data_IF_975428451024
#
_entry.id   IF_975428451024
#
_cell.length_a   1.000
_cell.length_b   1.000
_cell.length_c   1.000
_cell.angle_alpha   90.00
_cell.angle_beta   90.00
_cell.angle_gamma   90.00
#
_symmetry.space_group_name_H-M   'P 1'
#
loop_
_entity.id
_entity.type
_entity.pdbx_description
1 polymer ?
#
# COMPACT_ATOMS: atom_id res chain seq x y z
N UNK A 1 -0.02 17.43 2.62
CA UNK A 1 -0.59 18.80 3.78
C UNK A 1 0.41 19.57 4.04
N UNK A 2 0.33 20.17 4.44
CA UNK A 2 1.03 21.49 5.11
C UNK A 2 1.48 21.30 6.34
N UNK A 3 2.61 21.46 7.31
CA UNK A 3 2.77 21.49 8.72
C UNK A 3 1.37 22.18 9.28
N UNK A 4 0.29 23.85 9.04
CA UNK A 4 -0.45 23.91 9.62
C UNK A 4 -1.40 23.32 9.33
N UNK A 5 -1.80 22.39 8.64
CA UNK A 5 -3.12 21.26 8.15
C UNK A 5 -3.07 22.28 6.99
N UNK A 6 -2.99 22.99 6.25
CA UNK A 6 -3.41 23.27 5.00
C UNK A 6 -2.96 22.39 3.41
N UNK A 7 -3.77 22.58 2.89
CA UNK A 7 -3.34 21.76 1.30
C UNK A 7 -3.87 20.36 1.84
N UNK A 8 -4.73 19.84 2.57
CA UNK A 8 -5.26 18.62 2.48
C UNK A 8 -6.22 18.13 1.41
N UNK A 9 -5.65 16.67 0.81
CA UNK A 9 -6.60 16.45 -0.39
C UNK A 9 -6.77 14.73 0.04
N UNK A 10 -8.14 14.69 -0.48
CA UNK A 10 -8.50 12.94 -0.54
C UNK A 10 -7.72 12.40 -1.82
N UNK A 11 -7.39 11.11 -1.28
CA UNK A 11 -6.10 10.59 -1.97
C UNK A 11 -6.83 9.36 -2.99
N UNK A 12 -7.79 8.61 -2.08
CA UNK A 12 -8.69 7.45 -2.26
C UNK A 12 -9.80 7.60 -2.15
N UNK A 13 -10.86 6.60 -3.25
CA UNK A 13 -12.18 6.97 -3.06
C UNK A 13 -12.78 5.53 -2.91
N UNK A 14 -11.99 4.63 -2.16
CA UNK A 14 -12.70 3.26 -2.58
C UNK A 14 -13.89 3.17 -0.92
N UNK A 15 -14.83 2.56 -1.43
CA UNK A 15 -16.43 2.87 -0.03
C UNK A 15 -15.51 1.78 0.78
N UNK A 16 -14.70 1.65 1.09
CA UNK A 16 -14.00 0.54 2.15
C UNK A 16 -13.21 1.12 2.74
N UNK A 17 -12.90 0.60 4.01
CA UNK A 17 -11.61 1.03 4.70
C UNK A 17 -10.06 1.07 3.99
N UNK A 18 -9.60 2.36 4.02
CA UNK A 18 -7.99 2.58 3.92
C UNK A 18 -7.09 3.05 5.05
N UNK A 19 -6.00 1.89 5.18
CA UNK A 19 -5.55 2.15 6.66
C UNK A 19 -3.85 2.05 6.54
N UNK A 20 -2.51 2.90 7.13
CA UNK A 20 -1.49 2.07 7.37
C UNK A 20 -1.06 2.87 5.91
N UNK A 21 -1.28 3.57 5.63
CA UNK A 21 -0.31 4.36 4.74
C UNK A 21 1.06 4.74 4.93
N UNK A 22 1.93 3.93 3.89
CA UNK A 22 3.43 4.63 3.62
C UNK A 22 4.18 4.97 2.33
N UNK A 23 4.24 6.18 2.64
CA UNK A 23 5.58 6.57 1.30
C UNK A 23 6.69 5.63 0.47
N UNK A 24 6.30 5.48 -0.35
CA UNK A 24 7.49 4.89 -1.38
C UNK A 24 8.51 6.05 -0.92
N UNK A 25 10.21 5.83 -1.10
CA UNK A 25 10.47 7.59 -1.38
C UNK A 25 11.26 7.84 -1.99
N UNK A 26 10.50 8.06 -3.21
CA UNK A 26 10.91 8.19 -4.19
C UNK A 26 9.83 9.67 -4.58
N UNK A 27 8.67 9.35 -3.37
CA UNK A 27 7.51 10.34 -3.04
C UNK A 27 6.74 10.05 -4.24
N UNK A 28 6.52 9.32 -4.96
CA UNK A 28 5.58 9.49 -6.18
C UNK A 28 4.30 8.40 -5.76
N UNK A 29 4.32 7.55 -4.77
CA UNK A 29 3.12 6.71 -5.14
C UNK A 29 3.39 6.24 -3.25
N UNK A 30 1.61 5.64 -3.08
CA UNK A 30 1.79 5.34 -1.21
C UNK A 30 1.43 3.89 -1.10
N UNK A 31 1.91 2.99 -0.42
CA UNK A 31 1.58 1.69 -0.23
C UNK A 31 0.68 1.74 1.15
N UNK A 32 -0.94 0.89 0.69
CA UNK A 32 -1.70 1.09 1.83
C UNK A 32 -2.75 -0.37 2.23
N UNK A 33 -3.11 -0.49 3.21
CA UNK A 33 -3.63 -1.54 3.22
C UNK A 33 -5.57 -1.48 3.01
N UNK A 34 -6.64 -1.92 2.65
CA UNK A 34 -8.06 -1.80 2.39
C UNK A 34 -8.39 -3.44 2.24
N UNK A 35 -9.63 -3.29 2.72
CA UNK A 35 -10.65 -4.13 2.50
C UNK A 35 -11.82 -4.42 1.69
N UNK A 36 -11.47 -3.77 0.21
CA UNK A 36 -11.98 -3.61 -1.14
C UNK A 36 -12.78 -5.21 -0.96
N UNK A 37 -11.94 -6.00 -1.16
CA UNK A 37 -12.18 -7.34 -1.95
C UNK A 37 -13.04 -8.51 -0.61
N UNK A 38 -13.31 -7.77 0.56
CA UNK A 38 -14.45 -8.26 1.67
C UNK A 38 -13.75 -8.24 3.19
N UNK A 39 -14.33 -8.28 4.03
CA UNK A 39 -14.77 -7.45 5.16
C UNK A 39 -13.70 -7.97 6.06
N UNK A 40 -13.02 -9.14 5.89
CA UNK A 40 -11.90 -9.53 6.63
C UNK A 40 -10.66 -9.73 5.50
N UNK A 41 -10.53 -9.34 4.22
CA UNK A 41 -9.73 -9.10 3.22
C UNK A 41 -8.94 -8.24 3.50
N UNK A 42 -8.51 -8.37 4.25
CA UNK A 42 -7.35 -6.76 3.90
C UNK A 42 -6.01 -7.08 2.81
N UNK A 43 -5.70 -6.17 1.68
CA UNK A 43 -4.52 -6.85 1.02
C UNK A 43 -4.17 -5.09 0.86
N UNK A 44 -2.50 -5.03 0.42
CA UNK A 44 -2.17 -3.87 0.00
C UNK A 44 -2.10 -3.21 -1.54
N UNK A 45 -2.54 -2.37 -1.93
CA UNK A 45 -3.08 -1.42 -2.48
C UNK A 45 -1.91 -0.46 -2.77
N UNK A 46 -1.23 0.31 -4.17
CA UNK A 46 -0.58 1.24 -4.33
C UNK A 46 -1.30 2.56 -4.61
N UNK A 47 -1.29 3.91 -4.45
CA UNK A 47 -1.49 4.94 -5.62
C UNK A 47 -0.99 5.73 -5.45
N UNK A 48 -0.98 6.72 -6.50
CA UNK A 48 -0.21 7.89 -6.50
C UNK A 48 -0.50 9.03 -5.77
N UNK A 49 0.60 9.79 -5.42
CA UNK A 49 0.27 10.59 -4.48
C UNK A 49 -0.79 12.12 -4.35
N UNK A 50 -0.76 11.72 -5.79
CA UNK A 50 -2.04 13.32 -6.19
C UNK A 50 -3.09 12.14 -6.58
N UNK A 51 -3.66 11.08 -6.04
CA UNK A 51 -4.99 10.47 -6.19
C UNK A 51 -5.94 10.49 -7.59
N UNK A 52 -5.24 10.28 -9.02
CA UNK A 52 -5.28 11.00 -10.12
C UNK A 52 -5.79 9.34 -10.68
N UNK A 53 -4.36 8.45 -9.76
CA UNK A 53 -4.99 7.16 -11.00
C UNK A 53 -5.67 5.87 -10.44
N UNK A 54 -6.06 4.97 -10.53
CA UNK A 54 -6.73 4.07 -9.59
C UNK A 54 -5.88 3.22 -9.52
N UNK A 55 -6.22 2.69 -7.93
CA UNK A 55 -5.29 1.93 -6.82
C UNK A 55 -5.06 0.95 -7.16
N UNK A 56 -3.59 0.05 -7.52
CA UNK A 56 -3.18 -1.08 -7.76
C UNK A 56 -3.05 -2.12 -6.91
N UNK A 57 -3.55 -3.39 -6.98
CA UNK A 57 -3.49 -4.44 -5.95
C UNK A 57 -2.13 -5.27 -5.85
N UNK A 58 -1.31 -5.46 -4.78
CA UNK A 58 -0.12 -5.31 -4.35
C UNK A 58 -0.22 -7.03 -4.18
N UNK A 59 -0.96 -7.37 -2.89
CA UNK A 59 -1.03 -8.50 -2.50
C UNK A 59 -2.58 -9.34 -2.68
N UNK A 60 -2.36 -10.78 -3.29
CA UNK A 60 -3.35 -11.29 -3.55
C UNK A 60 -4.20 -12.72 -2.51
N UNK A 61 -3.45 -12.50 -1.49
CA UNK A 61 -3.20 -13.41 -0.10
C UNK A 61 -4.93 -13.58 0.40
N UNK A 62 -5.76 -14.51 0.58
CA UNK A 62 -6.74 -14.06 1.65
C UNK A 62 -6.48 -14.49 2.52
N UNK A 63 -7.33 -13.46 3.83
CA UNK A 63 -7.05 -12.89 4.82
C UNK A 63 -6.87 -11.73 5.40
N UNK A 64 -5.65 -11.12 6.25
CA UNK A 64 -4.61 -10.15 6.68
C UNK A 64 -3.36 -9.90 6.03
N UNK A 65 -3.36 -8.69 5.41
CA UNK A 65 -1.62 -8.53 4.61
C UNK A 65 -1.63 -6.75 4.63
N UNK A 66 -1.16 -6.12 5.66
CA UNK A 66 -1.17 -4.78 5.89
C UNK A 66 0.02 -4.12 6.91
N UNK A 67 0.28 -2.76 6.86
CA UNK A 67 0.94 -2.53 7.78
C UNK A 67 2.32 -2.22 7.27
N UNK A 68 2.53 -1.98 5.78
CA UNK A 68 3.58 -1.70 5.09
C UNK A 68 4.62 -0.88 5.27
N UNK A 69 5.81 -1.28 4.83
CA UNK A 69 6.71 -0.23 5.32
C UNK A 69 7.79 -0.43 4.26
N UNK A 70 8.08 0.68 2.97
CA UNK A 70 9.31 0.28 2.74
C UNK A 70 10.61 0.62 3.08
N UNK A 71 11.67 0.76 2.87
CA UNK A 71 12.79 0.29 3.21
C UNK A 71 13.65 1.89 2.60
N UNK A 72 14.59 2.74 3.40
CA UNK A 72 14.85 3.49 3.10
C UNK A 72 15.51 3.90 1.86
N UNK A 73 16.34 2.86 0.96
CA UNK A 73 16.36 2.73 -0.21
C UNK A 73 15.20 2.61 -1.29
N UNK A 74 14.16 2.17 -0.67
CA UNK A 74 13.11 1.91 -1.71
C UNK A 74 13.14 1.10 -2.74
N UNK A 75 13.99 -0.51 -2.42
CA UNK A 75 14.10 -1.81 -2.77
C UNK A 75 13.82 -3.05 -2.44
N UNK A 76 13.21 -2.70 -1.00
CA UNK A 76 12.23 -3.71 -0.60
C UNK A 76 11.04 -3.18 0.67
N UNK A 77 10.26 -4.48 0.51
CA UNK A 77 8.69 -4.35 1.17
C UNK A 77 9.01 -4.95 2.66
N UNK A 78 8.23 -4.49 3.80
CA UNK A 78 8.15 -4.92 5.14
C UNK A 78 6.92 -4.95 5.20
N UNK A 79 5.88 -6.21 5.35
CA UNK A 79 4.44 -5.93 5.72
C UNK A 79 4.26 -7.15 6.76
N UNK A 80 3.02 -7.13 7.16
CA UNK A 80 2.33 -8.17 8.48
C UNK A 80 1.50 -8.99 7.46
N UNK A 81 1.61 -10.47 7.74
CA UNK A 81 0.52 -11.46 7.03
C UNK A 81 0.66 -12.46 7.65
N UNK A 82 -0.92 -12.95 7.94
CA UNK A 82 -1.45 -14.02 7.99
C UNK A 82 -1.48 -15.53 7.20
N UNK A 83 -0.64 -15.18 6.22
CA UNK A 83 -0.86 -16.30 4.90
C UNK A 83 -0.13 -17.79 5.60
N UNK A 84 0.26 -17.69 6.91
CA UNK A 84 0.88 -19.00 7.26
C UNK A 84 0.29 -19.80 7.72
N UNK A 85 -0.04 -21.36 7.55
CA UNK A 85 -0.85 -21.96 8.44
C UNK A 85 -1.76 -22.24 9.38
N UNK A 86 -0.75 -20.99 10.18
CA UNK A 86 -1.32 -20.58 11.51
C UNK A 86 -2.37 -19.51 11.82
N UNK A 87 -2.21 -18.88 10.46
CA UNK A 87 -3.02 -17.80 10.41
C UNK A 87 -3.27 -16.79 11.41
N UNK A 88 -1.47 -16.50 12.13
CA UNK A 88 -0.90 -15.55 12.35
C UNK A 88 -0.59 -14.48 12.43
N UNK A 89 -0.25 -13.27 12.73
CA UNK A 89 0.58 -12.38 11.97
C UNK A 89 1.93 -12.39 12.08
N UNK A 90 2.82 -12.98 10.55
CA UNK A 90 3.59 -12.54 10.74
C UNK A 90 4.38 -11.76 9.85
N UNK A 91 5.72 -11.13 10.79
CA UNK A 91 6.76 -10.25 9.03
C UNK A 91 7.32 -10.82 7.79
N UNK A 92 6.84 -10.58 6.74
CA UNK A 92 7.39 -10.69 5.59
C UNK A 92 7.89 -9.44 4.96
N UNK A 93 9.03 -9.88 4.29
CA UNK A 93 10.12 -9.10 3.56
C UNK A 93 9.92 -10.24 2.33
N UNK A 94 10.26 -8.47 1.48
CA UNK A 94 10.16 -8.75 -0.66
C UNK A 94 10.99 -7.47 -1.01
N UNK A 95 11.92 -8.30 -2.11
CA UNK A 95 12.10 -7.57 -2.62
C UNK A 95 10.90 -6.81 -3.44
N UNK A 96 11.24 -4.99 -3.74
CA UNK A 96 10.33 -4.34 -4.18
C UNK A 96 10.21 -3.88 -6.03
N UNK A 97 9.89 -4.31 -7.05
CA UNK A 97 9.70 -3.64 -8.30
C UNK A 97 9.62 -2.05 -8.37
N UNK A 98 10.47 -1.42 -8.28
CA UNK A 98 9.82 0.40 -8.10
C UNK A 98 9.79 0.70 -9.47
N UNK A 99 9.92 0.15 -10.31
CA UNK A 99 10.01 0.31 -11.94
C UNK A 99 8.56 -0.43 -12.58
N UNK A 100 8.24 -1.38 -11.59
CA UNK A 100 7.28 -1.83 -12.34
C UNK A 100 5.99 -1.18 -11.68
N UNK A 101 5.82 -0.47 -10.55
CA UNK A 101 5.07 0.15 -9.41
C UNK A 101 4.94 1.24 -10.10
N UNK A 102 5.93 1.98 -10.98
CA UNK A 102 5.52 3.16 -11.48
C UNK A 102 4.88 2.96 -13.42
N UNK A 103 4.77 1.45 -13.53
CA UNK A 103 4.87 1.33 -14.80
C UNK A 103 3.23 1.13 -14.88
N UNK A 104 2.65 0.00 -13.36
CA UNK A 104 1.51 -0.05 -13.12
C UNK A 104 0.72 0.87 -12.56
N UNK A 105 1.10 2.26 -12.42
CA UNK A 105 0.35 3.45 -11.92
C UNK A 105 0.24 4.43 -13.02
N UNK A 106 0.83 3.82 -14.20
CA UNK A 106 0.71 4.72 -15.48
C UNK A 106 2.15 6.02 -15.03
N UNK A 107 3.09 6.39 -14.01
CA UNK A 107 3.86 7.25 -13.53
C UNK A 107 5.04 7.02 -14.44
N UNK A 108 6.16 7.52 -14.31
CA UNK A 108 7.51 8.19 -15.21
C UNK A 108 8.76 8.36 -14.28
#
# INVERSE_FOLDING_TARGET
MNIDGSDQKQITRLNMMSWAPFYHPSGKYIIFSTNVHGHRNFELYIVDVDGQKEPVRVTDKEGFDGLPVFTPDGNYLTWTSDRTPEKKGHLFHGKWDHQKALESLSLK
#
